data_IF_602360326959
#
_entry.id   IF_602360326959
#
_cell.length_a   1.000
_cell.length_b   1.000
_cell.length_c   1.000
_cell.angle_alpha   90.00
_cell.angle_beta   90.00
_cell.angle_gamma   90.00
#
_symmetry.space_group_name_H-M   'P 1'
#
loop_
_entity.id
_entity.type
_entity.pdbx_description
1 polymer ?
#
# COMPACT_ATOMS: atom_id res chain seq x y z
N UNK A 1 -1.50 4.70 -12.23
CA UNK A 1 -0.89 5.60 -12.05
C UNK A 1 0.03 5.55 -10.82
N UNK A 2 1.07 6.39 -11.11
CA UNK A 2 2.32 5.75 -10.50
C UNK A 2 2.97 6.82 -9.09
N UNK A 3 3.63 6.50 -8.26
CA UNK A 3 3.44 7.42 -6.97
C UNK A 3 4.05 8.55 -7.34
N UNK A 4 5.06 8.32 -7.92
CA UNK A 4 6.22 9.31 -8.80
C UNK A 4 6.34 9.91 -10.25
N UNK A 5 5.72 11.80 -11.24
CA UNK A 5 6.27 11.66 -12.01
C UNK A 5 7.35 11.41 -13.10
N UNK A 6 7.02 11.59 -14.22
CA UNK A 6 8.81 11.08 -15.25
C UNK A 6 9.79 12.20 -14.59
N UNK A 7 10.55 11.88 -14.42
CA UNK A 7 11.74 12.62 -13.68
C UNK A 7 11.66 13.05 -12.14
N UNK A 8 10.61 12.54 -11.48
CA UNK A 8 10.36 12.81 -9.98
C UNK A 8 11.19 11.56 -9.46
N UNK A 9 11.64 12.20 -8.34
CA UNK A 9 12.93 11.30 -7.34
C UNK A 9 12.05 11.27 -6.19
N UNK A 10 11.32 10.12 -5.50
CA UNK A 10 10.78 9.72 -4.74
C UNK A 10 11.02 7.79 -4.36
N UNK A 11 11.26 7.53 -2.79
CA UNK A 11 10.98 6.31 -2.40
C UNK A 11 9.79 5.97 -2.21
N UNK A 12 9.29 4.62 -2.41
CA UNK A 12 8.54 3.79 -1.88
C UNK A 12 9.23 2.45 -1.33
N UNK A 13 8.33 2.11 -0.35
CA UNK A 13 8.77 1.91 1.50
C UNK A 13 8.34 0.95 1.55
N UNK A 14 8.30 -0.45 1.58
CA UNK A 14 7.24 -1.88 1.47
C UNK A 14 8.44 -2.08 3.52
N UNK A 15 7.55 -1.73 4.06
CA UNK A 15 7.87 -2.00 5.93
C UNK A 15 6.79 -3.69 6.22
N UNK A 16 7.81 -4.65 6.76
CA UNK A 16 6.97 -5.56 7.84
C UNK A 16 7.44 -4.86 8.73
N UNK A 17 6.40 -5.44 9.38
CA UNK A 17 6.72 -5.01 11.49
C UNK A 17 5.60 -6.19 12.12
N UNK A 18 5.98 -6.59 12.95
CA UNK A 18 4.84 -7.22 13.70
C UNK A 18 4.21 -5.91 14.49
N UNK A 19 2.81 -6.50 14.49
CA UNK A 19 1.42 -5.89 15.07
C UNK A 19 1.01 -6.20 16.29
N UNK A 20 0.06 -5.84 16.96
CA UNK A 20 -0.92 -6.70 17.30
C UNK A 20 -1.21 -7.66 17.59
N UNK A 21 -1.44 -8.64 18.79
CA UNK A 21 -2.13 -9.63 19.05
C UNK A 21 -1.21 -10.71 18.16
N UNK A 22 0.09 -10.61 17.96
CA UNK A 22 0.62 -11.76 17.02
C UNK A 22 0.31 -11.76 15.46
N UNK A 23 -0.44 -10.82 15.16
CA UNK A 23 -0.43 -10.46 13.66
C UNK A 23 0.84 -9.69 13.12
N UNK A 24 0.74 -10.03 11.95
CA UNK A 24 2.03 -9.02 10.83
C UNK A 24 1.24 -7.90 10.53
N UNK A 25 2.13 -6.29 10.42
CA UNK A 25 1.63 -5.75 9.39
C UNK A 25 2.31 -5.05 8.65
N UNK A 26 1.84 -5.09 7.24
CA UNK A 26 2.37 -4.74 6.38
C UNK A 26 2.13 -3.26 5.46
N UNK A 27 3.10 -2.55 5.29
CA UNK A 27 2.63 -1.26 4.53
C UNK A 27 3.85 -0.80 3.51
N UNK A 28 2.98 -0.49 2.80
CA UNK A 28 3.17 0.07 1.72
C UNK A 28 3.27 1.57 1.43
N UNK A 29 4.03 2.15 1.36
CA UNK A 29 3.92 3.77 1.35
C UNK A 29 4.80 4.50 0.20
N UNK A 30 4.57 5.69 0.21
CA UNK A 30 5.21 6.54 -0.54
C UNK A 30 4.96 7.98 -0.13
N UNK A 31 5.58 8.85 -0.53
CA UNK A 31 5.50 10.70 -0.08
C UNK A 31 5.02 11.36 -1.21
N UNK A 32 4.68 10.72 -2.72
CA UNK A 32 3.87 11.53 -4.21
C UNK A 32 2.57 11.59 -3.47
N UNK A 33 1.88 12.43 -4.82
CA UNK A 33 0.94 13.63 -4.50
C UNK A 33 -0.66 12.64 -4.61
N UNK A 34 -0.01 11.45 -4.25
CA UNK A 34 -1.52 10.51 -3.05
C UNK A 34 -2.56 9.96 -4.78
N UNK A 35 -3.15 9.39 -4.21
CA UNK A 35 -4.22 8.72 -4.80
C UNK A 35 -4.99 9.53 -6.10
N UNK A 36 -5.32 10.71 -5.74
CA UNK A 36 -5.68 11.88 -6.63
C UNK A 36 -7.42 11.84 -6.46
N UNK A 37 -7.98 13.11 -6.45
CA UNK A 37 -9.02 13.04 -6.93
C UNK A 37 -10.14 12.32 -8.14
N UNK A 38 -9.44 12.38 -9.44
CA UNK A 38 -9.80 11.80 -10.85
C UNK A 38 -10.05 10.10 -10.70
N UNK A 39 -10.99 10.00 -11.17
CA UNK A 39 -11.43 8.45 -11.22
C UNK A 39 -10.63 7.69 -12.46
N UNK A 40 -10.09 8.85 -13.37
CA UNK A 40 -9.46 7.87 -14.50
C UNK A 40 -8.22 7.39 -14.21
N UNK A 41 -7.76 6.24 -14.08
CA UNK A 41 -6.66 5.57 -13.63
C UNK A 41 -5.97 5.93 -14.83
N UNK A 42 -4.71 7.11 -15.26
CA UNK A 42 -3.95 7.38 -15.98
C UNK A 42 -2.64 6.43 -16.31
N UNK A 43 -2.86 5.15 -15.58
CA UNK A 43 -1.51 4.22 -15.71
C UNK A 43 -2.37 2.62 -15.15
N UNK A 44 -1.03 1.67 -15.35
CA UNK A 44 -1.27 0.45 -15.62
C UNK A 44 -2.12 -0.16 -13.92
N UNK A 45 -2.61 0.01 -13.13
CA UNK A 45 -3.07 -0.11 -11.99
C UNK A 45 -2.53 -0.88 -11.00
N UNK A 46 -1.09 -0.93 -11.28
CA UNK A 46 -0.19 -2.22 -10.95
C UNK A 46 0.09 -1.98 -9.41
N UNK A 47 0.35 -1.08 -8.78
CA UNK A 47 -0.15 -0.67 -7.14
C UNK A 47 -0.99 -1.39 -6.74
N UNK A 48 -2.43 -0.77 -7.22
CA UNK A 48 -3.46 -1.32 -6.78
C UNK A 48 -3.09 -2.51 -6.43
N UNK A 49 -3.11 -3.42 -7.85
CA UNK A 49 -3.29 -4.40 -8.28
C UNK A 49 -2.33 -5.47 -7.52
N UNK A 50 -1.34 -5.35 -7.18
CA UNK A 50 -0.06 -5.84 -5.73
C UNK A 50 -0.15 -6.14 -4.95
N UNK A 51 -1.15 -4.19 -4.18
CA UNK A 51 -1.75 -4.51 -2.64
C UNK A 51 -3.31 -5.45 -3.08
N UNK A 52 -3.79 -5.48 -3.78
CA UNK A 52 -4.82 -6.21 -3.64
C UNK A 52 -4.70 -7.89 -4.01
N UNK A 53 -3.54 -8.30 -4.76
CA UNK A 53 -3.26 -9.44 -4.21
C UNK A 53 -2.82 -10.07 -3.63
N UNK A 54 -1.85 -9.28 -2.68
CA UNK A 54 -1.32 -9.14 -1.58
C UNK A 54 -1.97 -9.40 0.09
N UNK A 55 -2.93 -8.65 -0.10
CA UNK A 55 -4.55 -8.72 0.44
C UNK A 55 -5.25 -10.06 0.50
N UNK A 56 -5.56 -10.16 -0.98
CA UNK A 56 -6.30 -12.06 -1.00
C UNK A 56 -5.48 -12.72 -0.90
N UNK A 57 -4.10 -12.89 -0.87
CA UNK A 57 -3.25 -13.99 -0.83
C UNK A 57 -3.02 -14.36 1.17
N UNK A 58 -3.12 -12.61 1.62
CA UNK A 58 -3.41 -13.01 3.33
C UNK A 58 -4.23 -12.91 4.01
N UNK A 59 -5.23 -12.86 3.32
CA UNK A 59 -6.83 -13.18 3.82
C UNK A 59 -7.10 -11.84 4.91
N UNK A 60 -6.51 -10.41 4.50
CA UNK A 60 -6.09 -9.37 4.55
C UNK A 60 -6.97 -8.11 4.03
N UNK A 61 -7.36 -7.61 4.88
CA UNK A 61 -7.90 -5.98 4.03
C UNK A 61 -7.37 -5.18 4.10
N UNK A 62 -7.54 -4.22 3.09
CA UNK A 62 -6.31 -3.23 2.69
C UNK A 62 -7.00 -1.91 3.14
N UNK A 63 -5.98 -1.17 4.59
CA UNK A 63 -6.69 0.16 4.82
C UNK A 63 -5.62 1.56 4.11
N UNK A 64 -5.95 2.14 3.86
CA UNK A 64 -5.51 3.35 3.49
C UNK A 64 -5.54 4.44 4.89
N UNK A 65 -3.97 4.97 5.33
CA UNK A 65 -4.10 6.41 6.20
C UNK A 65 -4.25 7.43 5.34
N UNK A 66 -5.12 7.99 5.49
CA UNK A 66 -5.65 9.36 4.60
C UNK A 66 -4.72 10.65 5.24
N UNK A 67 -4.47 10.64 6.31
CA UNK A 67 -3.26 11.54 6.64
C UNK A 67 -1.90 11.30 6.21
N UNK A 68 -1.32 10.32 5.86
CA UNK A 68 -0.43 10.36 5.30
C UNK A 68 -0.12 11.21 4.00
N UNK A 69 1.00 12.01 4.10
CA UNK A 69 1.66 12.96 2.97
C UNK A 69 1.29 12.69 1.51
N UNK A 70 1.48 11.12 1.22
CA UNK A 70 1.39 10.61 0.15
C UNK A 70 0.37 9.31 -0.08
N UNK A 71 0.53 7.98 -0.56
CA UNK A 71 -0.28 6.94 -0.26
C UNK A 71 0.66 6.33 0.85
N UNK A 72 -0.38 5.39 1.92
CA UNK A 72 -0.08 4.87 2.61
C UNK A 72 -0.85 3.55 3.20
N UNK A 73 -0.55 2.34 2.90
CA UNK A 73 -1.54 1.04 2.59
C UNK A 73 -1.14 0.12 4.08
N UNK A 74 -1.82 -0.36 4.63
CA UNK A 74 -1.74 -1.18 5.43
C UNK A 74 -2.59 -2.43 5.20
N UNK A 75 -1.82 -3.69 5.39
CA UNK A 75 -2.09 -4.90 5.67
C UNK A 75 -1.82 -5.49 6.86
N UNK A 76 -3.01 -6.20 7.71
CA UNK A 76 -2.55 -6.82 8.82
C UNK A 76 -3.54 -8.61 8.50
N UNK A 77 -2.23 -9.47 8.89
CA UNK A 77 -1.93 -10.94 8.55
C UNK A 77 -1.18 -11.02 9.54
N UNK A 78 -1.91 -12.38 10.03
CA UNK A 78 -1.54 -13.87 11.13
C UNK A 78 0.06 -14.16 10.11
N UNK A 79 0.47 -14.22 10.79
CA UNK A 79 1.84 -14.79 10.57
C UNK A 79 2.07 -16.66 11.09
N UNK A 80 1.42 -17.25 11.47
CA UNK A 80 0.98 -18.52 11.74
C UNK A 80 -0.35 -18.90 11.20
N UNK A 81 0.27 -19.69 9.86
CA UNK A 81 -0.44 -20.74 9.21
C UNK A 81 -0.70 -21.65 10.18
N UNK A 82 -1.97 -21.83 10.52
CA UNK A 82 -3.04 -22.76 11.18
C UNK A 82 -3.22 -23.86 9.67
#
# INVERSE_FOLDING_TARGET
KYAYGPGDIGEIRVILKEGADGRALLTVEDDGPGLGEDPKPRGTGLGGKIISAMASGLRSAVEYDPAHRGVRAHLAFDLTHG
#
